data_IF_907719033729
#
_entry.id   IF_907719033729
#
_cell.length_a   1.000
_cell.length_b   1.000
_cell.length_c   1.000
_cell.angle_alpha   90.00
_cell.angle_beta   90.00
_cell.angle_gamma   90.00
#
_symmetry.space_group_name_H-M   'P 1'
#
loop_
_entity.id
_entity.type
_entity.pdbx_description
1 polymer ?
#
# COMPACT_ATOMS: atom_id res chain seq x y z
N UNK A 1 -7.01 17.23 -12.47
CA UNK A 1 -5.75 16.45 -11.53
C UNK A 1 -6.94 15.25 -10.85
N UNK A 2 -8.24 15.81 -10.28
CA UNK A 2 -8.61 15.10 -9.72
C UNK A 2 -9.90 14.52 -10.88
N UNK A 3 -9.83 14.16 -12.34
CA UNK A 3 -10.73 13.87 -12.85
C UNK A 3 -9.71 12.79 -13.02
N UNK A 4 -8.17 12.29 -13.49
CA UNK A 4 -7.70 11.04 -13.38
C UNK A 4 -8.23 10.32 -12.25
N UNK A 5 -8.15 10.30 -11.19
CA UNK A 5 -8.96 9.35 -9.87
C UNK A 5 -10.41 8.91 -10.47
N UNK A 6 -11.20 10.12 -11.16
CA UNK A 6 -12.69 9.75 -11.55
C UNK A 6 -12.85 8.96 -12.54
N UNK A 7 -11.56 8.91 -13.69
CA UNK A 7 -11.35 8.28 -14.86
C UNK A 7 -10.93 6.91 -14.46
N UNK A 8 -10.30 6.85 -13.73
CA UNK A 8 -9.58 5.58 -13.03
C UNK A 8 -10.63 4.65 -12.14
N UNK A 9 -11.42 5.39 -11.02
CA UNK A 9 -12.43 4.69 -10.89
C UNK A 9 -13.28 4.14 -11.66
N UNK A 10 -13.60 5.10 -12.81
CA UNK A 10 -14.53 4.65 -13.97
C UNK A 10 -14.28 3.34 -14.43
N UNK A 11 -12.96 2.88 -14.63
CA UNK A 11 -12.42 1.93 -15.67
C UNK A 11 -12.03 0.91 -14.09
N UNK A 12 -12.61 0.92 -12.86
CA UNK A 12 -12.96 -0.24 -12.41
C UNK A 12 -14.50 -0.99 -12.04
N UNK A 13 -15.28 -0.20 -13.26
CA UNK A 13 -16.71 -1.31 -13.06
C UNK A 13 -17.45 -1.53 -12.23
N UNK A 14 -17.14 -0.72 -11.05
CA UNK A 14 -17.58 -0.81 -9.72
C UNK A 14 -19.28 -1.11 -10.05
N UNK A 15 -20.10 -1.75 -9.46
CA UNK A 15 -21.38 -2.21 -9.69
C UNK A 15 -22.08 -1.98 -8.50
N UNK A 16 -21.29 -1.90 -7.11
CA UNK A 16 -21.83 -1.99 -5.84
C UNK A 16 -20.83 -1.07 -4.27
N UNK A 17 -21.61 -0.77 -3.78
CA UNK A 17 -20.69 0.49 -2.94
C UNK A 17 -19.37 -0.11 -2.26
N UNK A 18 -19.36 -1.77 -1.88
CA UNK A 18 -18.40 -2.03 -1.58
C UNK A 18 -17.42 -2.11 -2.59
N UNK A 19 -17.71 -2.85 -4.01
CA UNK A 19 -16.59 -2.55 -4.76
C UNK A 19 -15.82 -0.84 -5.06
N UNK A 20 -17.01 0.00 -5.02
CA UNK A 20 -16.63 1.26 -5.11
C UNK A 20 -15.58 2.21 -4.17
N UNK A 21 -15.85 1.23 -3.06
CA UNK A 21 -14.51 1.52 -1.84
C UNK A 21 -13.57 1.28 -1.82
N UNK A 22 -13.42 -0.59 -2.24
CA UNK A 22 -12.24 -0.74 -2.39
C UNK A 22 -11.36 -0.45 -3.94
N UNK A 23 -12.05 0.28 -4.66
CA UNK A 23 -11.21 1.06 -6.01
C UNK A 23 -10.80 1.96 -5.33
N UNK A 24 -11.69 3.08 -4.20
CA UNK A 24 -11.11 4.16 -3.81
C UNK A 24 -10.06 3.44 -3.42
N UNK A 25 -9.96 3.17 -2.13
CA UNK A 25 -8.71 2.89 -1.07
C UNK A 25 -7.73 2.16 -2.09
N UNK A 26 -7.78 1.35 -3.53
CA UNK A 26 -6.38 0.95 -4.37
C UNK A 26 -6.03 2.66 -4.92
N UNK A 27 -6.82 2.82 -5.47
CA UNK A 27 -6.42 4.43 -5.82
C UNK A 27 -5.71 5.11 -5.15
N UNK A 28 -6.23 5.59 -4.11
CA UNK A 28 -5.60 6.38 -3.05
C UNK A 28 -4.11 5.54 -2.18
N UNK A 29 -3.85 3.94 -2.21
CA UNK A 29 -2.99 3.74 -2.03
C UNK A 29 -1.78 3.88 -3.26
N UNK A 30 -2.41 3.67 -4.32
CA UNK A 30 -1.04 3.89 -5.64
C UNK A 30 -0.77 5.15 -5.74
N UNK A 31 -1.32 6.59 -5.18
CA UNK A 31 -1.18 7.79 -4.82
C UNK A 31 -0.04 8.03 -4.04
N UNK A 32 -0.67 7.36 -2.87
CA UNK A 32 0.28 7.22 -2.08
C UNK A 32 1.64 6.65 -2.25
N UNK A 33 1.86 5.63 -2.59
CA UNK A 33 3.21 5.19 -3.32
C UNK A 33 3.68 6.23 -4.35
N UNK A 34 3.07 6.50 -4.96
CA UNK A 34 4.07 7.92 -5.67
C UNK A 34 4.63 9.25 -5.62
N UNK A 35 3.35 9.47 -4.01
CA UNK A 35 3.88 10.33 -2.89
C UNK A 35 5.34 9.78 -2.45
N UNK A 36 5.31 8.90 -2.12
CA UNK A 36 6.34 8.15 -1.08
C UNK A 36 7.75 8.58 -2.30
N UNK A 37 7.60 7.75 -3.36
CA UNK A 37 8.90 7.82 -4.53
C UNK A 37 9.07 9.74 -4.59
N UNK A 38 8.20 10.33 -5.14
CA UNK A 38 8.22 11.78 -5.23
C UNK A 38 8.99 12.90 -4.03
N UNK A 39 9.35 11.72 -2.83
CA UNK A 39 9.81 11.88 -1.30
C UNK A 39 11.23 11.04 -1.65
N UNK A 40 11.58 10.47 -2.61
CA UNK A 40 12.47 9.87 -2.42
C UNK A 40 12.82 8.39 -1.34
N UNK A 41 11.65 8.12 -0.94
CA UNK A 41 11.72 7.26 0.16
C UNK A 41 11.85 6.40 -0.23
N UNK A 42 11.78 5.29 -1.57
CA UNK A 42 12.22 4.25 -2.11
C UNK A 42 13.95 3.53 -2.02
N UNK A 43 14.69 5.36 -1.90
CA UNK A 43 16.25 5.34 -1.58
C UNK A 43 16.53 4.28 -0.53
N UNK A 44 15.95 4.50 0.57
CA UNK A 44 15.81 3.65 1.77
C UNK A 44 14.79 2.94 2.13
N UNK A 45 14.14 2.35 1.69
CA UNK A 45 12.98 1.81 2.20
C UNK A 45 12.42 0.74 0.31
N UNK A 46 11.94 -0.64 0.87
CA UNK A 46 11.49 -1.42 -0.27
C UNK A 46 10.09 -1.55 0.47
N UNK A 47 9.15 -1.78 -0.39
CA UNK A 47 7.77 -2.46 -0.57
C UNK A 47 7.49 -3.62 0.12
N UNK A 48 6.80 -3.90 0.91
CA UNK A 48 7.14 -5.33 1.32
C UNK A 48 5.24 -5.30 1.73
N UNK A 49 4.21 -6.37 1.07
CA UNK A 49 3.14 -6.97 1.28
C UNK A 49 2.29 -7.64 0.45
N UNK A 50 1.33 -8.37 0.76
CA UNK A 50 0.33 -8.33 -0.45
C UNK A 50 -0.41 -7.69 -1.11
N UNK A 51 -0.24 -6.47 -0.53
CA UNK A 51 -0.52 -5.52 -1.83
C UNK A 51 0.24 -4.84 -3.13
N UNK A 52 1.59 -5.14 -2.87
CA UNK A 52 2.67 -5.76 -4.19
C UNK A 52 2.07 -6.80 -4.59
N UNK A 53 1.76 -7.42 -4.50
CA UNK A 53 0.74 -9.12 -5.12
C UNK A 53 -0.34 -8.47 -5.53
N UNK A 54 -1.45 -8.11 -5.08
CA UNK A 54 -2.57 -7.13 -5.79
C UNK A 54 -1.69 -6.03 -6.78
N UNK A 55 -1.41 -5.19 -6.64
CA UNK A 55 -0.59 -4.03 -7.36
C UNK A 55 -0.28 -4.48 -8.31
N UNK A 56 1.03 -4.91 -8.10
CA UNK A 56 2.14 -6.01 -8.78
C UNK A 56 1.44 -6.89 -9.46
N UNK A 57 0.94 -8.26 -8.67
CA UNK A 57 1.10 -9.65 -9.20
C UNK A 57 -0.59 -9.91 -9.39
N UNK A 58 -1.44 -8.38 -9.43
CA UNK A 58 -3.22 -8.77 -9.79
C UNK A 58 -3.77 -9.72 -8.76
N UNK A 59 -3.95 -9.70 -7.51
CA UNK A 59 -4.28 -10.56 -6.75
C UNK A 59 -5.85 -10.06 -6.80
N UNK A 60 -6.77 -10.73 -6.32
CA UNK A 60 -8.32 -10.63 -5.59
C UNK A 60 -8.16 -10.14 -4.23
N UNK A 61 -7.45 -9.37 -3.52
CA UNK A 61 -7.78 -9.28 -2.15
C UNK A 61 -7.60 -8.03 -1.77
N UNK A 62 -8.23 -6.93 -1.28
CA UNK A 62 -7.57 -5.57 -0.54
C UNK A 62 -6.74 -5.92 0.69
N UNK A 63 -5.89 -5.14 0.78
CA UNK A 63 -5.30 -4.87 2.12
C UNK A 63 -5.28 -3.44 2.45
N UNK A 64 -5.49 -2.73 4.08
CA UNK A 64 -5.57 -2.14 4.38
C UNK A 64 -3.96 -0.95 4.73
N UNK A 65 -2.87 -1.96 4.19
CA UNK A 65 -1.97 -1.83 5.31
C UNK A 65 -0.83 -1.40 3.86
N UNK A 66 0.04 -0.62 3.66
CA UNK A 66 0.94 -0.03 2.75
C UNK A 66 2.13 -1.01 4.11
N UNK A 67 3.06 -1.96 4.06
CA UNK A 67 4.21 -2.71 4.68
C UNK A 67 5.33 -2.28 3.67
N UNK A 68 6.38 -1.51 4.92
CA UNK A 68 7.95 -1.32 4.18
C UNK A 68 8.81 -2.05 5.34
N UNK A 69 9.89 -1.98 4.76
CA UNK A 69 11.09 -2.47 5.23
C UNK A 69 12.49 -1.45 4.98
N UNK A 70 13.05 -1.31 5.75
CA UNK A 70 14.17 0.00 5.70
C UNK A 70 15.08 -1.10 4.39
N UNK A 71 15.80 -1.02 3.42
CA UNK A 71 17.05 -1.28 3.24
C UNK A 71 18.41 -1.15 4.16
N UNK A 72 18.37 -1.01 5.07
CA UNK A 72 19.61 -0.90 6.01
C UNK A 72 18.56 -0.69 7.42
N UNK A 73 19.13 -1.50 8.62
CA UNK A 73 18.75 -1.00 9.59
C UNK A 73 18.72 0.50 10.57
N UNK A 74 17.89 1.45 10.78
CA UNK A 74 17.87 2.75 11.05
C UNK A 74 16.61 2.52 12.15
N UNK A 75 17.66 2.34 13.35
CA UNK A 75 16.60 2.96 14.78
C UNK A 75 15.78 4.04 15.31
N UNK A 76 16.75 5.16 14.13
CA UNK A 76 16.23 6.46 14.28
C UNK A 76 15.39 7.04 12.77
N UNK A 77 15.07 6.41 11.88
CA UNK A 77 13.63 6.49 11.45
C UNK A 77 12.72 7.32 11.37
N UNK A 78 12.36 8.51 10.60
CA UNK A 78 11.10 9.19 10.87
C UNK A 78 10.66 9.63 9.71
N UNK A 79 8.70 9.16 10.35
CA UNK A 79 7.62 9.08 8.98
C UNK A 79 7.80 11.01 8.54
N UNK A 80 7.75 11.60 9.66
CA UNK A 80 7.49 12.88 9.43
C UNK A 80 8.05 13.85 7.91
N UNK A 81 8.98 13.48 7.48
CA UNK A 81 9.25 14.12 6.10
C UNK A 81 8.43 13.51 5.21
N UNK A 82 8.16 12.00 4.79
CA UNK A 82 7.59 11.45 3.62
C UNK A 82 5.93 11.98 4.24
N UNK A 83 5.15 11.95 5.59
CA UNK A 83 4.19 12.55 5.86
C UNK A 83 3.95 13.98 5.00
N UNK A 84 5.01 14.73 5.22
CA UNK A 84 5.07 15.81 4.77
C UNK A 84 4.07 15.69 3.31
N UNK A 85 5.79 15.12 2.64
CA UNK A 85 5.35 14.89 1.17
C UNK A 85 3.81 14.54 1.21
N UNK A 86 3.58 13.54 1.15
CA UNK A 86 2.13 12.51 1.03
C UNK A 86 1.21 13.65 1.25
N UNK A 87 1.08 14.63 2.41
CA UNK A 87 -0.14 15.84 2.49
C UNK A 87 -0.09 16.70 1.02
N UNK A 88 1.30 17.34 0.84
CA UNK A 88 1.47 17.97 -0.33
C UNK A 88 1.29 17.15 -1.46
N UNK A 89 1.15 16.05 -2.03
CA UNK A 89 0.92 15.42 -2.84
C UNK A 89 -0.49 15.14 -3.06
N UNK A 90 -1.20 14.95 -1.77
CA UNK A 90 -2.15 14.43 -2.16
C UNK A 90 -3.31 15.86 -2.43
N UNK A 91 -2.88 17.09 -1.52
CA UNK A 91 -3.27 18.11 -1.56
C UNK A 91 -3.36 18.31 -3.43
N UNK A 92 -2.70 18.15 -3.81
CA UNK A 92 -2.60 18.60 -5.69
C UNK A 92 -3.69 17.80 -6.45
N UNK A 93 -4.37 16.91 -5.62
CA UNK A 93 -5.41 15.80 -6.45
C UNK A 93 -6.43 16.10 -5.51
N UNK A 94 -6.85 17.35 -5.14
CA UNK A 94 -7.89 18.01 -4.16
C UNK A 94 -8.43 17.09 -3.11
N UNK A 95 -7.53 16.01 -2.42
CA UNK A 95 -7.92 15.42 -1.52
C UNK A 95 -7.18 16.05 -0.35
N UNK A 96 -7.90 15.82 1.17
CA UNK A 96 -7.57 16.61 2.44
C UNK A 96 -7.39 15.61 2.84
N UNK A 97 -5.56 14.95 3.31
CA UNK A 97 -4.98 14.09 4.15
C UNK A 97 -4.61 14.50 5.93
N UNK A 98 -5.20 14.02 6.59
CA UNK A 98 -4.67 13.89 8.10
C UNK A 98 -3.42 12.79 8.11
N UNK A 99 -2.43 13.26 8.12
CA UNK A 99 -1.11 12.43 8.56
C UNK A 99 -0.67 12.33 9.88
N UNK A 100 -0.36 11.32 10.63
CA UNK A 100 -0.14 11.64 11.62
C UNK A 100 0.84 10.30 11.90
N UNK A 101 1.83 9.96 12.27
CA UNK A 101 2.50 9.38 12.89
C UNK A 101 2.01 8.51 14.32
N UNK A 102 2.04 7.63 14.24
CA UNK A 102 1.08 6.75 15.46
C UNK A 102 2.89 6.69 16.34
N UNK A 103 2.64 7.25 17.59
CA UNK A 103 3.71 6.98 18.82
C UNK A 103 3.21 5.52 19.03
N UNK A 104 4.73 4.28 18.82
CA UNK A 104 4.52 3.35 19.70
C UNK A 104 6.26 3.57 19.73
N UNK A 105 6.16 3.41 21.26
CA UNK A 105 7.64 3.55 21.71
C UNK A 105 7.96 1.72 21.67
N UNK A 106 9.07 1.28 21.70
CA UNK A 106 9.39 -0.19 21.74
C UNK A 106 8.76 -0.89 20.65
N UNK A 107 8.81 -0.93 19.49
CA UNK A 107 8.93 -2.09 18.67
C UNK A 107 9.61 -1.42 16.99
N UNK A 108 10.54 -2.47 16.53
CA UNK A 108 11.19 -2.07 15.31
C UNK A 108 10.02 -1.93 14.06
N UNK A 109 9.10 -1.97 14.13
CA UNK A 109 8.04 -1.22 13.33
C UNK A 109 7.38 0.46 13.86
N UNK A 110 7.57 1.27 12.52
CA UNK A 110 6.83 2.23 12.86
C UNK A 110 5.44 2.46 11.53
N UNK A 111 4.52 2.70 12.81
CA UNK A 111 3.01 2.91 11.91
C UNK A 111 2.68 4.27 11.30
N UNK A 112 1.96 4.67 10.38
CA UNK A 112 1.41 5.82 10.10
C UNK A 112 0.28 5.99 9.61
N UNK A 113 -1.01 7.01 9.87
CA UNK A 113 -1.98 7.08 9.66
C UNK A 113 -2.57 7.80 8.28
N UNK A 114 -2.95 7.49 7.56
CA UNK A 114 -3.83 8.62 6.44
C UNK A 114 -5.14 8.48 6.27
N UNK A 115 -5.62 9.51 6.97
CA UNK A 115 -7.16 9.65 7.10
C UNK A 115 -7.82 10.91 6.36
N UNK A 116 -9.02 10.25 5.07
CA UNK A 116 -9.81 11.22 4.77
C UNK A 116 -11.13 10.95 4.94
N UNK A 117 -11.69 11.88 5.35
CA UNK A 117 -13.47 12.14 5.74
C UNK A 117 -14.17 12.32 4.75
N UNK A 118 -13.75 12.46 3.71
CA UNK A 118 -14.61 13.52 2.97
C UNK A 118 -14.28 13.04 1.45
N UNK A 119 -13.25 12.14 0.68
CA UNK A 119 -12.76 11.83 -0.18
C UNK A 119 -14.04 11.65 -1.09
N UNK A 120 -14.91 10.66 -0.45
CA UNK A 120 -16.30 10.43 -0.86
C UNK A 120 -16.72 11.72 -1.61
N UNK A 121 -17.31 12.70 -0.66
CA UNK A 121 -17.99 13.61 -1.64
C UNK A 121 -17.06 14.60 -2.24
N UNK A 122 -15.29 14.52 -2.25
CA UNK A 122 -14.48 15.62 -3.02
C UNK A 122 -14.56 14.90 -4.56
N UNK A 123 -14.49 12.86 -4.88
CA UNK A 123 -14.91 12.24 -5.95
C UNK A 123 -16.21 12.59 -6.46
N UNK A 124 -17.47 13.02 -5.98
CA UNK A 124 -18.31 13.18 -6.21
C UNK A 124 -18.96 11.10 -6.31
N UNK A 125 -18.74 10.60 -5.04
CA UNK A 125 -18.84 9.08 -4.97
C UNK A 125 -20.43 9.31 -4.30
N UNK A 126 -21.65 9.19 -5.38
CA UNK A 126 -22.68 8.52 -4.46
C UNK A 126 -22.77 6.75 -4.25
N UNK A 127 -22.12 6.83 -2.80
CA UNK A 127 -22.18 5.28 -2.51
C UNK A 127 -23.48 5.00 -2.58
N UNK A 128 -24.56 4.06 -3.28
CA UNK A 128 -25.45 4.18 -4.10
C UNK A 128 -25.63 3.21 -2.13
N UNK A 129 -26.87 4.18 -1.18
CA UNK A 129 -27.75 3.41 -0.70
C UNK A 129 -28.04 3.43 0.70
N UNK A 130 -26.46 4.82 1.47
CA UNK A 130 -26.18 4.92 3.00
C UNK A 130 -26.09 6.16 3.39
N UNK A 131 -26.31 7.00 2.67
CA UNK A 131 -26.11 8.53 3.10
C UNK A 131 -25.00 8.50 3.87
N UNK A 132 -24.08 7.89 4.39
CA UNK A 132 -23.04 7.88 5.47
C UNK A 132 -21.54 8.23 4.43
N UNK A 133 -20.97 9.63 4.74
CA UNK A 133 -19.77 9.40 4.78
C UNK A 133 -18.81 8.31 5.22
N UNK A 134 -18.24 7.49 4.44
CA UNK A 134 -16.89 6.71 4.65
C UNK A 134 -16.00 7.39 4.91
N UNK A 135 -15.06 7.11 6.06
CA UNK A 135 -13.72 7.24 6.26
C UNK A 135 -12.73 6.37 5.47
N UNK A 136 -11.67 6.96 4.18
CA UNK A 136 -11.00 5.95 4.01
C UNK A 136 -9.50 6.58 4.33
N UNK A 137 -9.18 5.01 5.46
CA UNK A 137 -7.97 4.79 6.33
C UNK A 137 -6.97 3.94 5.59
N UNK A 138 -5.77 4.67 5.35
CA UNK A 138 -4.76 3.74 5.11
C UNK A 138 -3.52 3.63 6.05
N UNK A 139 -3.05 2.70 5.92
CA UNK A 139 -1.87 2.40 7.43
C UNK A 139 -0.39 2.29 6.28
N UNK A 140 0.43 2.88 7.05
CA UNK A 140 2.11 2.74 6.79
C UNK A 140 2.79 1.93 7.54
N UNK A 141 3.43 1.11 7.69
CA UNK A 141 4.40 0.13 8.27
C UNK A 141 5.57 0.25 8.10
N UNK A 142 6.39 0.23 8.73
CA UNK A 142 7.88 0.15 8.15
C UNK A 142 8.74 -0.59 9.34
N UNK A 143 9.35 -1.68 9.24
CA UNK A 143 10.19 -2.41 9.61
C UNK A 143 11.49 -1.99 9.78
N UNK A 144 11.79 -1.17 10.87
CA UNK A 144 13.64 -0.41 11.37
C UNK A 144 14.34 -1.45 10.75
N UNK A 145 14.44 -2.71 11.73
CA UNK A 145 15.75 -3.54 11.41
C UNK A 145 15.16 -4.89 10.77
N UNK A 146 14.78 -4.98 9.74
CA UNK A 146 15.14 -6.34 8.74
C UNK A 146 15.92 -7.08 9.07
N UNK A 147 15.48 -8.78 9.25
CA UNK A 147 16.38 -9.16 8.55
C UNK A 147 17.11 -9.41 7.25
N UNK A 148 18.78 -9.55 7.93
CA UNK A 148 19.49 -9.92 6.51
C UNK A 148 19.05 -10.69 5.48
N UNK A 149 19.50 -10.69 3.99
CA UNK A 149 19.77 -11.61 2.76
C UNK A 149 18.39 -11.42 2.04
N UNK A 150 17.85 -10.63 2.03
CA UNK A 150 16.22 -9.80 1.32
C UNK A 150 16.63 -9.92 -0.45
N UNK A 151 15.99 -9.99 -0.65
CA UNK A 151 16.73 -9.59 -2.14
C UNK A 151 15.53 -7.99 -2.39
N UNK A 152 16.07 -7.08 -3.68
CA UNK A 152 15.25 -6.55 -3.72
C UNK A 152 14.89 -6.29 -5.31
N UNK A 153 13.88 -6.22 -6.09
CA UNK A 153 13.28 -5.86 -6.93
C UNK A 153 12.58 -4.60 -7.62
N UNK A 154 13.01 -4.07 -8.84
CA UNK A 154 11.96 -2.88 -8.83
C UNK A 154 10.83 -3.05 -10.20
N UNK A 155 9.56 -2.68 -9.91
CA UNK A 155 8.55 -2.14 -11.05
C UNK A 155 8.08 -0.96 -11.16
N UNK A 156 8.28 -0.57 -12.53
CA UNK A 156 7.69 0.39 -13.19
C UNK A 156 6.12 0.92 -12.98
N UNK A 157 5.39 1.75 -11.91
CA UNK A 157 3.76 1.92 -12.11
C UNK A 157 3.75 3.46 -13.19
N UNK A 158 2.02 3.17 -13.96
CA UNK A 158 1.87 4.13 -14.63
C UNK A 158 1.10 5.34 -13.97
N UNK A 159 0.56 4.81 -12.47
CA UNK A 159 -0.75 5.68 -11.96
C UNK A 159 0.18 6.64 -11.05
N UNK A 160 -0.42 8.12 -10.55
CA UNK A 160 -0.72 8.83 -11.40
C UNK A 160 -0.15 9.48 -12.27
N UNK A 161 1.00 8.98 -12.31
CA UNK A 161 2.29 9.18 -13.42
C UNK A 161 3.30 8.20 -13.74
N UNK A 162 4.31 8.02 -14.35
CA UNK A 162 5.54 6.82 -14.45
C UNK A 162 6.34 6.79 -13.33
N UNK A 163 6.51 6.48 -12.50
CA UNK A 163 7.39 6.26 -11.76
C UNK A 163 8.01 4.64 -10.90
N UNK A 164 9.59 4.73 -10.57
CA UNK A 164 9.16 3.73 -9.68
C UNK A 164 9.39 3.33 -8.66
N UNK A 165 8.77 1.65 -8.20
CA UNK A 165 8.56 1.50 -7.25
C UNK A 165 9.30 0.49 -6.62
N UNK A 166 10.59 0.66 -5.73
CA UNK A 166 11.39 -0.66 -5.02
C UNK A 166 10.73 -1.49 -4.03
N UNK A 167 10.61 -2.50 -4.15
CA UNK A 167 9.66 -4.15 -3.30
C UNK A 167 11.11 -4.78 -3.16
N UNK A 168 10.37 -5.49 -2.07
CA UNK A 168 11.19 -6.69 -1.70
C UNK A 168 11.43 -7.89 -2.87
N UNK A 169 12.35 -8.54 -3.19
CA UNK A 169 11.91 -9.86 -4.24
C UNK A 169 10.84 -10.45 -3.94
N UNK A 170 10.46 -11.51 -4.96
CA UNK A 170 8.99 -12.48 -5.03
C UNK A 170 9.33 -13.64 -3.76
N UNK A 171 10.93 -14.49 -4.01
CA UNK A 171 11.27 -15.43 -2.84
C UNK A 171 11.37 -14.67 -1.28
N UNK A 172 11.86 -13.99 -1.21
CA UNK A 172 12.41 -13.07 -0.23
C UNK A 172 10.27 -12.71 0.71
N UNK A 173 9.55 -12.42 -0.06
CA UNK A 173 8.51 -12.05 0.07
C UNK A 173 7.68 -13.21 0.95
N UNK A 174 8.03 -13.90 -0.02
CA UNK A 174 7.23 -15.57 0.37
C UNK A 174 7.95 -16.26 1.76
N UNK A 175 9.49 -16.18 1.59
CA UNK A 175 10.58 -16.36 2.73
C UNK A 175 9.27 -15.66 4.23
N UNK A 176 9.17 -14.30 3.80
CA UNK A 176 8.56 -13.64 4.89
C UNK A 176 7.22 -14.16 5.72
N UNK A 177 6.74 -14.45 4.70
CA UNK A 177 5.36 -15.12 4.88
C UNK A 177 5.17 -16.58 5.51
N UNK A 178 6.22 -17.11 5.33
CA UNK A 178 6.39 -18.60 5.60
C UNK A 178 6.44 -18.87 7.48
N UNK A 179 7.73 -17.66 8.01
CA UNK A 179 8.28 -17.06 8.52
C UNK A 179 6.84 -16.77 9.85
N UNK A 180 6.45 -16.07 8.96
CA UNK A 180 5.03 -15.42 9.95
C UNK A 180 3.93 -16.58 9.99
N UNK A 181 4.11 -17.14 9.41
CA UNK A 181 2.98 -18.48 9.37
C UNK A 181 3.69 -19.80 10.82
N UNK A 182 4.87 -20.34 10.67
CA UNK A 182 5.73 -21.17 11.43
C UNK A 182 5.80 -20.53 12.55
N UNK A 183 5.68 -18.89 13.09
CA UNK A 183 6.53 -18.59 14.30
C UNK A 183 5.67 -17.65 14.81
N UNK A 184 4.31 -17.04 14.23
CA UNK A 184 3.13 -16.42 14.71
C UNK A 184 2.57 -16.99 15.69
N UNK A 185 2.45 -16.77 16.97
CA UNK A 185 1.44 -17.46 18.02
C UNK A 185 -0.02 -17.91 17.71
N UNK A 186 -0.28 -17.27 16.84
CA UNK A 186 -2.11 -17.20 16.18
C UNK A 186 -1.68 -17.55 14.88
N UNK A 187 -2.84 -17.87 14.17
CA UNK A 187 -3.40 -18.28 12.79
C UNK A 187 -3.34 -17.05 12.38
N UNK A 188 -3.36 -16.48 10.85
CA UNK A 188 -3.62 -15.24 10.00
C UNK A 188 -4.02 -15.96 8.81
N UNK A 189 -5.29 -15.90 8.98
CA UNK A 189 -5.81 -17.10 7.54
C UNK A 189 -5.71 -16.13 6.09
N UNK A 190 -5.09 -14.93 5.52
CA UNK A 190 -4.98 -14.26 5.25
C UNK A 190 -3.25 -14.45 4.08
N UNK A 191 -2.28 -15.33 5.52
CA UNK A 191 -1.37 -15.60 4.69
C UNK A 191 -1.12 -17.07 4.17
N UNK A 192 -2.03 -17.89 4.16
CA UNK A 192 -2.39 -19.21 3.73
C UNK A 192 -3.20 -18.80 2.40
N UNK A 193 -3.81 -18.12 2.11
CA UNK A 193 -4.41 -17.40 0.61
C UNK A 193 -3.44 -17.39 -0.15
N UNK A 194 -1.93 -16.51 0.41
CA UNK A 194 -0.94 -16.19 -0.37
C UNK A 194 -0.26 -17.37 -0.96
N UNK A 195 -0.66 -18.48 -0.23
CA UNK A 195 0.12 -19.88 -0.80
C UNK A 195 -0.92 -20.63 -1.45
N UNK A 196 -1.86 -20.08 -2.05
CA UNK A 196 -2.73 -20.46 -2.75
C UNK A 196 -2.27 -20.91 -4.27
N UNK A 197 -2.54 -22.01 -5.45
CA UNK A 197 -2.11 -22.73 -6.45
C UNK A 197 -2.13 -21.33 -7.34
N UNK A 198 -3.25 -20.10 -7.12
CA UNK A 198 -3.56 -19.13 -8.39
C UNK A 198 -2.15 -18.38 -8.45
N UNK A 199 -1.03 -18.41 -7.71
CA UNK A 199 0.07 -17.51 -7.15
C UNK A 199 1.18 -18.12 -8.13
N UNK A 200 1.06 -19.87 -8.39
CA UNK A 200 2.01 -20.28 -8.64
C UNK A 200 2.62 -20.11 -10.43
N UNK A 201 1.49 -19.50 -11.03
CA UNK A 201 1.58 -19.16 -12.49
C UNK A 201 2.19 -18.09 -13.00
N UNK A 202 2.70 -17.29 -12.34
CA UNK A 202 3.34 -15.73 -12.57
C UNK A 202 4.86 -15.74 -12.48
N UNK A 203 5.12 -16.87 -11.78
CA UNK A 203 7.32 -17.39 -12.09
C UNK A 203 7.17 -18.48 -13.14
N UNK A 204 6.78 -19.16 -14.00
CA UNK A 204 6.70 -19.50 -15.35
C UNK A 204 7.10 -19.17 -16.37
N UNK A 205 8.17 -18.54 -17.23
CA UNK A 205 8.69 -18.25 -18.44
C UNK A 205 8.20 -19.73 -19.18
N UNK A 206 7.12 -19.14 -20.15
CA UNK A 206 6.76 -20.27 -21.10
C UNK A 206 8.22 -21.13 -21.92
N UNK A 207 8.70 -21.93 -22.00
CA UNK A 207 10.01 -22.89 -22.70
C UNK A 207 9.36 -22.94 -23.85
#
# INVERSE_FOLDING_TARGET
>A
MIEIIQEKLRQYGATNAVEQENATKEIVQEIALYALWRGDFFNVALFQDGISLRILHRLPRLSEYLDFVLRSPNPEFDWAPYLKILVEVFAQFRLKLDAQPKERMDKAVREAVLKDEAIASQLDLTFAGTGRRRTIKIKLEIDTNPPPGSGEATTFLDFPSEYEVRHQDLPSNFALKIHALLCRGYLKGRDWYDFSPGMSRTGCLPI
#
